data_IF_223334658161
#
_entry.id   IF_223334658161
#
_cell.length_a   1.000
_cell.length_b   1.000
_cell.length_c   1.000
_cell.angle_alpha   90.00
_cell.angle_beta   90.00
_cell.angle_gamma   90.00
#
_symmetry.space_group_name_H-M   'P 1'
#
loop_
_entity.id
_entity.type
_entity.pdbx_description
1 polymer ?
#
# COMPACT_ATOMS: atom_id res chain seq x y z
N UNK A 1 4.89 11.53 8.53
CA UNK A 1 3.53 12.38 8.21
C UNK A 1 3.64 13.57 7.21
N UNK A 2 4.63 15.05 7.95
CA UNK A 2 4.35 15.78 7.48
C UNK A 2 4.85 15.90 5.77
N UNK A 3 6.46 15.12 6.44
CA UNK A 3 7.34 14.80 5.09
C UNK A 3 6.96 14.07 3.83
N UNK A 4 5.98 13.19 4.25
CA UNK A 4 4.54 12.71 2.84
C UNK A 4 4.16 13.75 2.63
N UNK A 5 3.71 14.94 2.87
CA UNK A 5 3.04 15.55 2.37
C UNK A 5 3.71 17.15 1.50
N UNK A 6 4.63 17.05 2.02
CA UNK A 6 6.10 17.92 1.44
C UNK A 6 6.62 17.27 0.26
N UNK A 7 6.82 16.17 0.40
CA UNK A 7 6.98 15.61 -0.87
C UNK A 7 6.48 15.52 -2.31
N UNK A 8 5.04 15.92 -1.76
CA UNK A 8 4.42 16.68 -3.23
C UNK A 8 5.12 17.63 -3.73
N UNK A 9 5.63 18.74 -2.97
CA UNK A 9 6.51 19.81 -3.26
C UNK A 9 7.19 20.05 -4.26
N UNK A 10 8.06 18.97 -4.57
CA UNK A 10 8.55 19.10 -6.05
C UNK A 10 8.10 18.47 -7.27
N UNK A 11 6.76 18.05 -7.24
CA UNK A 11 6.03 17.56 -8.46
C UNK A 11 5.27 18.73 -8.74
N UNK A 12 4.81 19.61 -7.91
CA UNK A 12 3.69 20.82 -8.15
C UNK A 12 5.00 21.98 -8.70
N UNK A 13 6.22 21.84 -8.19
CA UNK A 13 6.83 22.83 -8.68
C UNK A 13 7.54 22.69 -10.12
N UNK A 14 7.67 21.15 -10.30
CA UNK A 14 7.75 21.13 -11.66
C UNK A 14 6.53 21.43 -12.56
N UNK A 15 5.57 21.35 -11.96
CA UNK A 15 4.28 21.52 -12.81
C UNK A 15 4.22 23.57 -12.48
N UNK A 16 5.05 24.03 -12.44
CA UNK A 16 4.98 25.53 -12.20
C UNK A 16 4.98 26.06 -11.29
N UNK A 17 4.26 25.36 -10.42
CA UNK A 17 4.02 26.31 -8.81
C UNK A 17 5.18 26.81 -7.99
N UNK A 18 4.80 27.15 -6.89
CA UNK A 18 5.62 27.57 -5.64
C UNK A 18 4.87 27.72 -4.32
N UNK A 19 5.67 27.07 -3.56
CA UNK A 19 4.55 26.75 -1.94
C UNK A 19 3.13 26.21 -2.67
N UNK A 20 3.00 25.44 -3.54
CA UNK A 20 1.95 24.85 -4.06
C UNK A 20 1.03 24.29 -2.46
N UNK A 21 1.83 23.02 -1.79
CA UNK A 21 1.63 22.17 -0.42
C UNK A 21 2.61 22.27 0.54
N UNK A 22 2.54 22.05 1.46
CA UNK A 22 2.50 22.77 2.60
C UNK A 22 2.58 21.85 3.69
N UNK A 23 2.82 21.16 4.81
CA UNK A 23 2.17 21.11 5.86
C UNK A 23 2.34 21.38 7.41
N UNK A 24 1.83 22.28 7.99
CA UNK A 24 1.87 22.73 9.33
C UNK A 24 1.07 22.37 10.44
N UNK A 25 1.77 22.23 11.60
CA UNK A 25 0.68 21.96 12.51
C UNK A 25 -0.37 22.95 13.03
N UNK A 26 -1.59 21.99 13.11
CA UNK A 26 -2.75 22.75 13.55
C UNK A 26 -2.67 24.05 14.35
N UNK A 27 -2.96 25.19 14.29
CA UNK A 27 -3.23 25.50 14.99
C UNK A 27 -3.83 26.41 16.60
N UNK A 28 -2.90 26.83 17.56
CA UNK A 28 -4.01 26.45 19.11
C UNK A 28 -5.22 27.12 18.87
N UNK A 29 -6.70 26.35 19.34
CA UNK A 29 -8.09 27.01 19.73
C UNK A 29 -8.35 26.84 18.23
N UNK A 30 -8.24 25.83 16.84
CA UNK A 30 -8.81 25.59 15.93
C UNK A 30 -9.62 24.24 15.67
N UNK A 31 -10.31 24.00 15.28
CA UNK A 31 -11.05 22.77 15.50
C UNK A 31 -10.56 21.98 14.30
N UNK A 32 -10.15 20.76 14.42
CA UNK A 32 -10.00 19.76 13.06
C UNK A 32 -10.72 19.60 12.27
N UNK A 33 -11.95 19.97 12.25
CA UNK A 33 -12.96 19.61 11.22
C UNK A 33 -13.60 20.60 10.65
N UNK A 34 -13.10 21.81 10.85
CA UNK A 34 -13.24 23.01 10.04
C UNK A 34 -12.68 23.40 8.72
N UNK A 35 -13.61 23.11 7.75
CA UNK A 35 -13.76 23.39 6.49
C UNK A 35 -12.23 24.00 5.91
N UNK A 36 -12.14 25.31 6.21
CA UNK A 36 -10.87 26.21 5.97
C UNK A 36 -9.93 25.46 5.98
N UNK A 37 -9.29 24.31 6.87
CA UNK A 37 -7.76 23.53 6.89
C UNK A 37 -8.29 22.30 6.63
N UNK A 38 -7.54 21.70 5.27
CA UNK A 38 -7.48 20.27 5.07
C UNK A 38 -6.22 19.63 6.60
N UNK A 39 -6.71 18.37 7.17
CA UNK A 39 -6.21 18.35 8.45
C UNK A 39 -5.65 16.84 7.80
N UNK A 40 -4.63 16.13 8.59
CA UNK A 40 -4.14 14.93 9.00
C UNK A 40 -4.71 14.58 10.44
N UNK A 41 -5.20 13.52 10.47
CA UNK A 41 -5.79 13.16 12.24
C UNK A 41 -5.17 11.77 12.63
N UNK A 42 -4.66 11.36 13.23
CA UNK A 42 -4.24 10.17 13.80
C UNK A 42 -4.75 9.70 15.24
N UNK A 43 -5.96 8.78 14.66
CA UNK A 43 -7.16 8.20 15.33
C UNK A 43 -6.78 6.54 16.03
N UNK A 44 -7.10 6.62 17.31
CA UNK A 44 -6.91 5.36 17.70
C UNK A 44 -8.28 4.61 18.45
N UNK A 45 -8.95 3.52 17.96
CA UNK A 45 -10.27 2.94 17.97
C UNK A 45 -10.24 1.12 18.15
N UNK A 46 -11.35 1.23 18.72
CA UNK A 46 -11.23 -0.16 19.26
C UNK A 46 -11.75 -1.26 18.23
N UNK A 47 -12.43 -0.81 17.31
CA UNK A 47 -13.05 -1.46 15.75
C UNK A 47 -12.62 -0.50 14.35
N UNK A 48 -11.60 -0.65 14.04
CA UNK A 48 -11.32 0.05 12.88
C UNK A 48 -11.70 -0.79 11.78
N UNK A 49 -12.75 0.02 10.48
CA UNK A 49 -13.27 -0.07 9.82
C UNK A 49 -12.24 0.34 8.19
N UNK A 50 -11.20 0.82 8.87
CA UNK A 50 -10.56 1.63 7.76
C UNK A 50 -8.97 1.47 8.31
N UNK A 51 -7.51 1.70 7.27
CA UNK A 51 -6.37 2.09 7.80
C UNK A 51 -6.25 3.59 7.56
N UNK A 52 -6.13 3.98 6.53
CA UNK A 52 -6.26 5.64 5.89
C UNK A 52 -6.96 5.60 5.63
N UNK A 53 -7.30 6.91 5.13
CA UNK A 53 -8.58 7.20 4.35
C UNK A 53 -8.62 8.93 4.22
N UNK A 54 -8.47 9.45 2.74
CA UNK A 54 -8.92 10.96 2.54
C UNK A 54 -10.19 11.14 2.18
N UNK A 55 -11.20 11.51 2.96
CA UNK A 55 -12.42 11.87 2.64
C UNK A 55 -12.60 13.40 2.08
N UNK A 56 -13.37 13.78 1.21
CA UNK A 56 -13.32 14.79 0.72
C UNK A 56 -14.58 15.66 0.25
N UNK A 57 -14.89 17.09 0.32
CA UNK A 57 -15.59 17.97 0.15
C UNK A 57 -15.45 18.29 -1.50
N UNK A 58 -16.35 17.78 -2.51
CA UNK A 58 -16.16 18.34 -3.46
C UNK A 58 -17.01 18.91 -4.45
N UNK A 59 -16.71 20.06 -4.79
CA UNK A 59 -18.18 21.12 -5.73
C UNK A 59 -18.55 20.24 -6.72
N UNK A 60 -20.44 19.35 -6.35
CA UNK A 60 -20.56 18.98 -7.55
C UNK A 60 -20.84 19.35 -9.25
N UNK A 61 -20.22 20.80 -9.83
CA UNK A 61 -20.83 21.19 -10.50
C UNK A 61 -19.63 21.86 -11.19
N UNK A 62 -18.27 21.63 -10.54
CA UNK A 62 -17.10 22.00 -11.12
C UNK A 62 -15.88 20.40 -10.67
N UNK A 63 -16.51 19.95 -10.23
CA UNK A 63 -15.76 18.91 -9.50
C UNK A 63 -13.80 18.99 -8.65
N UNK A 64 -14.11 20.40 -8.29
CA UNK A 64 -13.61 20.98 -7.65
C UNK A 64 -12.97 20.83 -6.01
N UNK A 65 -12.17 19.87 -5.45
CA UNK A 65 -11.78 19.04 -3.66
C UNK A 65 -11.80 20.64 -3.47
N UNK A 66 -13.06 21.08 -2.29
CA UNK A 66 -12.45 22.16 -1.42
C UNK A 66 -11.84 21.76 -0.36
N UNK A 67 -11.64 21.08 0.33
CA UNK A 67 -11.36 20.32 0.81
C UNK A 67 -11.57 19.08 1.57
N UNK A 68 -10.37 18.20 2.23
CA UNK A 68 -10.32 16.89 2.33
C UNK A 68 -9.40 16.62 3.66
N UNK A 69 -10.01 15.47 3.95
CA UNK A 69 -9.41 15.22 5.78
C UNK A 69 -8.61 13.80 5.79
N UNK A 70 -7.49 14.03 5.86
CA UNK A 70 -7.15 12.50 6.18
C UNK A 70 -7.40 12.22 7.48
N UNK A 71 -7.59 11.22 7.48
CA UNK A 71 -7.77 10.21 8.88
C UNK A 71 -6.86 8.83 8.49
N UNK A 72 -5.64 8.63 9.84
CA UNK A 72 -4.75 7.67 10.02
C UNK A 72 -5.03 6.41 11.37
N UNK A 73 -5.03 5.26 11.12
CA UNK A 73 -6.04 4.46 12.50
C UNK A 73 -4.91 3.72 12.76
N UNK A 74 -4.05 3.69 14.00
CA UNK A 74 -3.09 3.43 14.50
C UNK A 74 -2.81 1.66 14.27
N UNK A 75 -4.11 1.14 14.32
CA UNK A 75 -4.19 -0.29 14.48
C UNK A 75 -3.44 -0.99 12.88
N UNK A 76 -3.40 -0.23 12.24
CA UNK A 76 -2.94 0.16 10.64
C UNK A 76 -1.53 -0.68 10.88
N UNK A 77 -1.00 0.06 11.45
CA UNK A 77 0.98 -0.09 12.03
C UNK A 77 0.97 -1.11 13.44
N UNK A 78 0.03 -1.45 13.86
CA UNK A 78 0.55 -2.19 15.24
C UNK A 78 0.17 -3.59 14.76
N UNK A 79 -0.93 -3.64 13.46
CA UNK A 79 -1.05 -5.55 13.49
C UNK A 79 -2.21 -5.84 14.32
N UNK A 80 -3.60 -5.22 14.46
CA UNK A 80 -4.17 -5.77 14.97
C UNK A 80 -4.90 -6.98 14.75
N UNK A 81 -5.27 -7.84 15.61
CA UNK A 81 -5.65 -9.41 15.39
C UNK A 81 -6.83 -9.57 15.62
N UNK A 82 -7.52 -8.40 14.98
CA UNK A 82 -9.03 -8.78 15.20
C UNK A 82 -9.52 -9.78 14.13
N UNK A 83 -9.12 -10.68 12.97
CA UNK A 83 -9.53 -11.27 12.06
C UNK A 83 -10.10 -13.09 13.18
N UNK A 84 -9.62 -12.81 13.56
CA UNK A 84 -9.47 -13.96 14.14
C UNK A 84 -10.03 -13.96 15.38
N UNK A 85 -10.50 -13.13 16.43
CA UNK A 85 -11.25 -13.13 17.47
C UNK A 85 -12.69 -12.71 17.06
N UNK A 86 -12.75 -12.51 15.88
CA UNK A 86 -13.93 -12.89 15.21
C UNK A 86 -14.53 -13.78 14.39
N UNK A 87 -13.87 -14.50 13.91
CA UNK A 87 -13.88 -15.81 13.75
C UNK A 87 -14.13 -17.28 14.29
N UNK A 88 -14.10 -16.99 15.52
CA UNK A 88 -14.23 -18.17 16.71
C UNK A 88 -15.55 -18.70 16.78
N UNK A 89 -16.51 -18.40 15.09
CA UNK A 89 -17.42 -19.08 15.24
C UNK A 89 -17.54 -19.80 13.86
N UNK A 90 -17.03 -20.98 13.76
CA UNK A 90 -16.70 -22.47 12.94
C UNK A 90 -17.53 -22.27 11.64
N UNK A 91 -19.23 -22.04 12.03
CA UNK A 91 -20.26 -22.01 11.56
C UNK A 91 -20.40 -21.09 10.31
N UNK A 92 -20.14 -19.76 10.49
CA UNK A 92 -20.23 -18.39 9.70
C UNK A 92 -19.02 -18.58 8.73
N UNK A 93 -17.64 -18.93 9.06
CA UNK A 93 -16.94 -19.57 8.12
C UNK A 93 -17.47 -20.18 7.02
N UNK A 94 -18.08 -21.21 7.77
CA UNK A 94 -18.33 -22.24 6.25
C UNK A 94 -20.00 -21.55 5.27
N UNK A 95 -20.79 -20.75 6.03
CA UNK A 95 -21.76 -20.54 5.46
C UNK A 95 -21.15 -18.83 4.63
N UNK A 96 -19.97 -18.63 4.66
CA UNK A 96 -19.45 -17.29 3.53
C UNK A 96 -18.59 -17.84 2.89
N UNK A 97 -17.89 -19.46 2.78
CA UNK A 97 -17.58 -19.92 1.85
C UNK A 97 -18.22 -20.57 0.70
N UNK A 98 -19.37 -20.62 1.37
CA UNK A 98 -20.69 -21.84 0.48
C UNK A 98 -21.76 -21.17 -0.04
N UNK A 99 -22.27 -19.69 1.01
CA UNK A 99 -23.76 -19.04 0.21
C UNK A 99 -23.13 -17.71 0.04
N UNK A 100 -22.24 -17.22 -0.53
CA UNK A 100 -21.76 -15.74 -0.90
C UNK A 100 -23.00 -15.36 -1.83
N UNK A 101 -24.16 -14.63 -2.06
CA UNK A 101 -24.99 -14.09 -2.58
C UNK A 101 -24.38 -12.41 -3.81
N UNK A 102 -24.79 -12.61 -4.71
CA UNK A 102 -24.61 -11.33 -5.51
C UNK A 102 -24.50 -9.85 -4.63
N UNK A 103 -25.60 -9.87 -3.71
CA UNK A 103 -25.33 -8.60 -3.09
C UNK A 103 -24.22 -8.49 -1.76
N UNK A 104 -23.95 -9.36 -1.46
CA UNK A 104 -22.63 -9.69 -0.35
C UNK A 104 -21.31 -9.73 -1.43
N UNK A 105 -21.25 -9.95 -2.47
CA UNK A 105 -20.11 -9.78 -3.60
C UNK A 105 -20.03 -8.25 -3.54
N UNK A 106 -21.57 -7.65 -3.62
CA UNK A 106 -21.26 -5.84 -4.06
C UNK A 106 -20.79 -5.45 -2.53
N UNK A 107 -21.61 -6.12 -1.56
CA UNK A 107 -20.73 -5.07 -0.08
C UNK A 107 -19.46 -5.37 -0.02
N UNK A 108 -18.63 -6.77 -0.70
CA UNK A 108 -17.03 -6.82 -0.89
C UNK A 108 -16.20 -5.33 -1.25
N UNK A 109 -16.83 -4.22 -2.19
CA UNK A 109 -16.53 -3.15 -2.66
C UNK A 109 -16.22 -1.81 -1.33
N UNK A 110 -16.86 -2.12 -0.11
CA UNK A 110 -16.49 -1.67 0.89
C UNK A 110 -15.35 -2.55 1.90
N UNK A 111 -14.94 -3.22 1.71
CA UNK A 111 -14.10 -4.46 2.07
C UNK A 111 -12.91 -4.01 1.61
N UNK A 112 -12.51 -2.72 0.98
CA UNK A 112 -11.69 -2.38 0.09
C UNK A 112 -10.34 -1.98 1.29
N UNK A 113 -10.90 -0.54 2.20
CA UNK A 113 -10.19 -0.24 3.40
C UNK A 113 -10.05 -1.20 4.29
N UNK A 114 -10.45 -2.27 4.68
CA UNK A 114 -10.92 -3.33 5.54
C UNK A 114 -8.90 -4.19 4.98
N UNK A 115 -9.40 -4.51 3.06
CA UNK A 115 -8.52 -5.38 2.80
C UNK A 115 -6.93 -5.05 2.69
N UNK A 116 -7.06 -3.10 2.49
CA UNK A 116 -5.42 -2.95 2.73
C UNK A 116 -4.87 -2.70 4.19
N UNK A 117 -6.22 -2.23 4.89
CA UNK A 117 -5.50 -2.05 6.85
C UNK A 117 -4.92 -3.86 7.03
N UNK A 118 -5.39 -4.81 6.61
CA UNK A 118 -5.42 -6.38 6.78
C UNK A 118 -4.41 -6.57 6.53
N UNK A 119 -3.63 -5.96 4.78
CA UNK A 119 -2.61 -6.48 4.22
C UNK A 119 -1.54 -5.51 5.13
N UNK A 120 -1.45 -4.44 5.49
CA UNK A 120 -0.59 -3.86 6.06
C UNK A 120 0.05 -5.04 7.24
N UNK A 121 -0.74 -4.79 8.33
CA UNK A 121 -0.83 -6.06 9.33
C UNK A 121 0.08 -7.31 9.07
N UNK A 122 -0.71 -8.36 8.08
CA UNK A 122 0.16 -8.93 7.55
C UNK A 122 1.61 -9.26 7.02
N UNK A 123 2.17 -7.91 6.62
CA UNK A 123 3.51 -8.04 5.91
C UNK A 123 4.16 -7.58 6.88
N UNK A 124 3.53 -7.08 7.74
CA UNK A 124 4.42 -6.14 9.36
C UNK A 124 4.41 -7.38 9.97
N UNK A 125 3.99 -8.22 10.01
CA UNK A 125 4.13 -9.90 10.72
C UNK A 125 4.72 -10.81 9.81
N UNK A 126 4.87 -10.85 8.31
CA UNK A 126 5.66 -11.40 7.66
C UNK A 126 6.85 -10.68 7.81
N UNK A 127 7.33 -9.38 7.71
CA UNK A 127 8.60 -8.69 8.06
C UNK A 127 9.36 -9.12 9.40
N UNK A 128 8.54 -9.16 10.80
CA UNK A 128 9.27 -9.73 11.72
C UNK A 128 9.13 -10.91 11.56
N UNK A 129 9.10 -11.78 11.18
CA UNK A 129 8.82 -13.44 11.26
C UNK A 129 10.24 -13.57 10.27
N UNK A 130 10.67 -12.62 9.30
CA UNK A 130 11.66 -13.06 8.55
C UNK A 130 12.88 -12.55 9.61
N UNK A 131 12.79 -11.54 9.91
CA UNK A 131 13.62 -10.45 10.50
C UNK A 131 14.02 -11.53 11.86
N UNK A 132 13.10 -12.49 12.32
CA UNK A 132 13.28 -13.06 13.59
C UNK A 132 14.08 -14.66 13.33
N UNK A 133 13.23 -15.23 11.92
CA UNK A 133 14.09 -16.21 11.38
C UNK A 133 15.72 -16.30 10.69
N UNK A 134 16.26 -14.73 10.89
CA UNK A 134 17.02 -14.25 10.20
C UNK A 134 18.33 -14.01 11.82
N UNK A 135 17.71 -14.11 12.60
CA UNK A 135 18.39 -13.66 14.11
C UNK A 135 18.67 -12.20 14.01
N UNK A 136 17.90 -11.55 12.77
CA UNK A 136 18.01 -9.69 13.09
C UNK A 136 17.00 -9.02 14.46
N UNK A 137 15.96 -10.02 15.14
CA UNK A 137 14.93 -9.28 15.87
C UNK A 137 14.86 -10.92 17.17
N UNK A 138 14.48 -9.78 18.16
CA UNK A 138 14.33 -11.01 19.31
C UNK A 138 12.59 -11.30 19.14
N UNK A 139 12.08 -12.22 20.01
CA UNK A 139 10.84 -12.11 20.19
C UNK A 139 10.50 -10.76 20.98
N UNK A 140 9.24 -10.31 21.09
CA UNK A 140 8.67 -8.74 21.67
C UNK A 140 9.71 -7.28 20.92
N UNK A 141 10.97 -7.98 20.46
CA UNK A 141 11.58 -6.38 20.13
C UNK A 141 10.27 -6.30 18.85
N UNK A 142 10.24 -4.60 18.89
CA UNK A 142 9.73 -3.67 17.73
C UNK A 142 10.19 -4.10 16.13
N UNK A 143 9.86 -3.76 15.46
CA UNK A 143 10.52 -3.77 13.57
C UNK A 143 11.08 -2.67 13.70
N UNK A 144 12.26 -2.37 12.73
CA UNK A 144 13.12 -1.40 12.95
C UNK A 144 12.63 -0.06 12.60
N UNK A 145 12.59 1.18 12.82
CA UNK A 145 11.74 1.97 12.88
C UNK A 145 11.66 2.91 11.31
N UNK A 146 12.80 2.76 10.95
CA UNK A 146 12.83 2.98 9.35
C UNK A 146 11.93 2.40 8.74
N UNK A 147 11.21 0.94 8.73
CA UNK A 147 10.40 0.16 8.17
C UNK A 147 8.98 1.19 8.38
N UNK A 148 8.52 1.44 9.29
CA UNK A 148 7.39 2.01 10.37
C UNK A 148 7.16 3.04 9.69
N UNK A 149 8.42 4.05 9.46
CA UNK A 149 8.82 5.50 8.89
C UNK A 149 8.26 5.79 7.42
N UNK A 150 8.79 4.70 7.04
CA UNK A 150 8.67 4.83 5.26
C UNK A 150 7.04 4.08 5.17
N UNK A 151 6.69 3.12 5.73
CA UNK A 151 5.19 2.41 5.70
C UNK A 151 4.55 4.08 5.87
N UNK A 152 4.76 4.58 6.78
CA UNK A 152 3.65 6.22 7.45
C UNK A 152 3.78 6.86 6.64
N UNK A 153 4.98 6.99 5.94
CA UNK A 153 5.49 8.28 4.84
C UNK A 153 4.57 7.70 3.56
N UNK A 154 5.05 6.80 3.03
CA UNK A 154 4.42 6.32 1.99
C UNK A 154 2.42 6.46 1.74
N UNK A 155 1.80 5.85 2.88
CA UNK A 155 0.69 6.02 3.28
C UNK A 155 0.20 7.07 3.26
N UNK A 156 0.93 7.89 3.70
CA UNK A 156 0.40 9.28 4.12
C UNK A 156 0.50 10.18 2.63
N UNK A 157 1.87 10.05 1.20
CA UNK A 157 1.99 10.69 0.18
C UNK A 157 0.38 9.75 -0.35
N UNK A 158 0.16 8.85 -0.17
CA UNK A 158 -0.71 8.00 -0.99
C UNK A 158 -2.42 8.45 -0.93
N UNK A 159 -2.30 8.96 0.82
CA UNK A 159 -3.93 9.85 0.84
C UNK A 159 -3.97 11.42 0.40
N UNK A 160 -2.47 12.07 0.66
CA UNK A 160 -2.66 12.93 -0.01
C UNK A 160 -2.88 13.22 -1.81
N UNK A 161 -2.42 11.97 -2.53
CA UNK A 161 -2.55 11.69 -4.07
C UNK A 161 -4.16 12.07 -4.01
N UNK A 162 -5.09 11.03 -3.27
CA UNK A 162 -6.39 10.97 -3.22
C UNK A 162 -6.95 12.41 -3.15
N UNK A 163 -6.04 13.22 -1.81
CA UNK A 163 -6.39 14.66 -2.15
C UNK A 163 -6.69 15.73 -3.26
N UNK A 164 -5.55 14.93 -3.77
CA UNK A 164 -5.04 16.01 -4.97
C UNK A 164 -5.98 15.11 -6.24
N UNK A 165 -7.02 14.73 -6.00
CA UNK A 165 -7.69 13.73 -7.49
C UNK A 165 -6.93 12.72 -7.83
N UNK A 166 -6.11 11.90 -7.39
CA UNK A 166 -5.13 11.09 -8.45
C UNK A 166 -6.32 9.70 -7.57
N UNK A 167 -6.51 8.80 -8.58
CA UNK A 167 -6.79 7.52 -8.84
C UNK A 167 -5.55 6.48 -8.48
N UNK A 168 -5.88 5.01 -7.78
CA UNK A 168 -4.82 3.96 -7.51
C UNK A 168 -4.39 3.92 -9.01
N UNK A 169 -3.19 3.81 -8.85
CA UNK A 169 -2.53 3.18 -10.08
C UNK A 169 -1.34 1.70 -9.31
N UNK A 170 -2.28 0.48 -10.09
CA UNK A 170 -1.95 -1.00 -9.80
C UNK A 170 -0.57 -1.33 -10.86
N UNK A 171 -0.13 -0.38 -11.98
CA UNK A 171 0.68 -0.87 -12.58
C UNK A 171 2.07 -0.36 -12.61
N UNK A 172 2.10 0.37 -11.27
CA UNK A 172 3.35 1.42 -11.12
C UNK A 172 4.44 0.21 -10.33
N UNK A 173 4.29 -1.04 -9.87
CA UNK A 173 5.45 -1.85 -9.16
C UNK A 173 5.62 -2.36 -10.63
N UNK A 174 5.43 -2.49 -11.35
CA UNK A 174 6.05 -3.22 -12.91
C UNK A 174 6.75 -2.10 -13.41
N UNK A 175 7.20 -0.90 -13.65
CA UNK A 175 8.11 -0.10 -14.14
C UNK A 175 9.27 -0.37 -13.23
N UNK A 176 9.48 -1.33 -12.38
CA UNK A 176 10.97 -1.08 -11.61
C UNK A 176 11.49 -2.27 -11.84
N UNK A 177 12.69 -1.93 -12.62
CA UNK A 177 12.90 -3.44 -13.15
C UNK A 177 13.74 -4.39 -12.11
N UNK A 178 13.58 -5.64 -12.24
CA UNK A 178 13.66 -6.79 -11.13
C UNK A 178 14.87 -6.94 -10.53
N UNK A 179 15.79 -6.60 -11.42
CA UNK A 179 17.58 -6.38 -10.93
C UNK A 179 17.60 -5.29 -9.95
N UNK A 180 16.74 -4.77 -10.05
CA UNK A 180 16.98 -3.25 -9.15
C UNK A 180 16.35 -2.90 -8.10
N UNK A 181 15.43 -3.91 -8.07
CA UNK A 181 14.61 -4.19 -6.83
C UNK A 181 15.45 -3.31 -5.49
N UNK A 182 16.70 -4.02 -5.44
CA UNK A 182 17.34 -4.49 -4.33
C UNK A 182 18.81 -3.54 -4.26
N UNK A 183 19.20 -2.80 -5.59
CA UNK A 183 19.84 -1.61 -6.09
C UNK A 183 19.97 -0.83 -5.05
N UNK A 184 20.35 0.11 -3.70
CA UNK A 184 20.44 0.56 -3.00
C UNK A 184 20.61 2.24 -3.92
N UNK A 185 21.58 2.32 -4.64
CA UNK A 185 21.62 3.62 -5.52
C UNK A 185 20.30 3.73 -6.42
N UNK A 186 20.03 2.74 -6.84
CA UNK A 186 18.79 3.04 -8.05
C UNK A 186 17.33 3.45 -6.98
N UNK A 187 17.38 2.50 -5.35
CA UNK A 187 16.05 2.66 -5.16
C UNK A 187 16.37 4.17 -4.42
N UNK A 188 17.07 4.97 -4.28
CA UNK A 188 17.45 5.79 -3.34
C UNK A 188 16.86 6.81 -4.40
N UNK A 189 16.98 6.93 -6.01
CA UNK A 189 16.78 7.59 -6.51
C UNK A 189 15.63 7.24 -7.67
N UNK A 190 15.25 6.69 -7.89
CA UNK A 190 13.62 6.02 -8.00
C UNK A 190 12.62 5.39 -7.46
N UNK A 191 13.00 4.97 -6.29
CA UNK A 191 12.27 4.32 -5.50
C UNK A 191 11.61 2.89 -5.66
N UNK A 192 10.82 2.04 -4.91
CA UNK A 192 11.00 0.68 -5.73
C UNK A 192 9.83 0.51 -6.29
N UNK A 193 8.63 1.46 -6.17
CA UNK A 193 7.63 1.86 -7.32
C UNK A 193 7.45 3.15 -7.70
N UNK A 194 6.50 3.38 -9.44
CA UNK A 194 6.72 4.20 -9.77
C UNK A 194 5.72 5.35 -9.24
N UNK A 195 4.79 4.96 -8.53
CA UNK A 195 3.83 5.70 -7.70
C UNK A 195 3.49 5.11 -6.21
N UNK A 196 3.09 6.78 -5.50
CA UNK A 196 2.94 6.57 -4.40
C UNK A 196 0.95 5.98 -4.11
N UNK A 197 0.36 6.17 -5.53
CA UNK A 197 -1.16 5.89 -5.64
C UNK A 197 -0.64 4.10 -5.85
N UNK A 198 -0.19 3.18 -5.99
CA UNK A 198 -0.03 2.01 -5.69
C UNK A 198 -0.32 1.22 -4.43
N UNK A 199 -0.88 -0.03 -3.96
CA UNK A 199 -0.54 -1.08 -3.30
C UNK A 199 0.65 -2.24 -3.26
N UNK A 200 1.84 -0.89 -2.88
CA UNK A 200 2.42 -2.46 -3.07
C UNK A 200 3.08 -3.03 -1.76
N UNK A 201 4.26 -4.19 -2.27
CA UNK A 201 4.39 -4.76 -0.86
C UNK A 201 5.69 -4.27 0.18
N UNK A 202 5.67 -4.93 0.99
CA UNK A 202 7.56 -4.26 1.55
C UNK A 202 8.43 -4.81 0.66
N UNK A 203 9.52 -4.11 0.03
CA UNK A 203 10.47 -4.38 -0.34
C UNK A 203 11.32 -5.56 0.19
N UNK A 204 11.46 -7.07 0.25
CA UNK A 204 12.31 -7.71 0.90
C UNK A 204 13.21 -8.40 -0.16
N UNK A 205 14.41 -8.72 -0.37
CA UNK A 205 15.45 -9.98 -0.50
C UNK A 205 14.74 -11.12 -0.51
N UNK A 206 14.64 -12.21 -1.41
CA UNK A 206 14.63 -13.76 -1.36
C UNK A 206 15.93 -14.45 -0.33
N UNK A 207 16.86 -13.61 -0.95
CA UNK A 207 18.39 -14.25 -1.57
C UNK A 207 19.32 -13.69 0.77
N UNK A 208 18.38 -13.05 1.36
CA UNK A 208 18.57 -12.53 2.45
C UNK A 208 19.44 -11.49 2.40
N UNK A 209 19.74 -10.70 1.19
CA UNK A 209 20.57 -9.43 0.60
C UNK A 209 20.13 -7.98 1.86
N UNK A 210 20.68 -7.51 2.15
CA UNK A 210 20.16 -6.04 2.80
C UNK A 210 19.55 -5.75 1.76
N UNK A 211 18.73 -4.55 2.16
CA UNK A 211 17.48 -3.66 1.16
C UNK A 211 18.11 -2.49 1.72
N UNK A 212 19.07 -2.51 2.28
CA UNK A 212 19.89 -1.17 3.25
C UNK A 212 18.55 0.04 3.82
N UNK A 213 17.34 -1.10 4.15
CA UNK A 213 16.60 -0.36 4.79
C UNK A 213 15.21 -0.17 3.65
N UNK A 214 15.48 0.39 2.34
CA UNK A 214 14.67 0.61 1.50
C UNK A 214 13.25 -0.30 1.25
N UNK A 215 12.29 -0.32 2.37
CA UNK A 215 10.81 -1.29 2.24
C UNK A 215 9.97 -0.59 1.44
N UNK A 216 9.60 0.44 1.32
CA UNK A 216 8.95 1.47 0.76
C UNK A 216 9.44 3.15 0.23
N UNK A 217 8.38 3.26 -0.59
CA UNK A 217 9.10 4.68 -1.25
C UNK A 217 9.11 5.67 -0.40
N UNK A 218 9.87 6.72 0.34
CA UNK A 218 10.08 7.87 1.06
C UNK A 218 9.56 8.97 -0.07
N UNK A 219 9.89 8.95 -1.40
CA UNK A 219 9.22 9.73 -2.26
C UNK A 219 8.20 9.25 -3.06
N UNK A 220 7.64 10.49 -3.39
CA UNK A 220 6.48 10.27 -5.17
C UNK A 220 7.34 10.02 -5.96
N UNK A 221 6.59 9.03 -6.69
CA UNK A 221 7.58 8.51 -8.08
C UNK A 221 7.46 9.07 -9.38
N UNK A 222 8.20 8.80 -10.12
CA UNK A 222 8.07 9.22 -11.85
C UNK A 222 6.95 9.06 -11.89
N UNK A 223 6.03 8.57 -12.17
CA UNK A 223 4.53 9.06 -12.54
C UNK A 223 3.86 10.02 -11.73
N UNK A 224 3.95 10.11 -10.39
CA UNK A 224 3.17 10.93 -9.24
C UNK A 224 3.43 12.36 -9.91
N UNK A 225 5.08 12.53 -10.23
CA UNK A 225 4.95 13.64 -10.85
C UNK A 225 4.73 14.23 -12.28
N UNK A 226 4.84 13.22 -13.21
CA UNK A 226 4.02 13.51 -14.48
C UNK A 226 2.39 13.61 -14.01
N UNK A 227 2.00 12.78 -13.91
CA UNK A 227 0.76 13.34 -13.60
C UNK A 227 0.25 14.27 -12.76
N UNK A 228 1.03 14.81 -12.13
CA UNK A 228 0.81 16.09 -11.49
C UNK A 228 1.02 17.66 -12.37
N UNK A 229 2.48 17.35 -12.98
CA UNK A 229 2.48 18.19 -14.29
C UNK A 229 1.19 18.27 -15.52
N UNK A 230 0.34 16.75 -15.52
CA UNK A 230 -0.50 16.89 -16.96
C UNK A 230 -1.33 17.43 -15.82
N UNK A 231 -1.96 17.09 -15.14
CA UNK A 231 -3.42 17.30 -14.04
C UNK A 231 -3.06 18.95 -13.56
N UNK A 232 -2.31 19.59 -13.27
CA UNK A 232 -2.10 21.04 -12.66
C UNK A 232 -1.67 21.75 -13.89
N UNK A 233 -0.77 22.17 -14.94
CA UNK A 233 -0.38 22.64 -15.51
C UNK A 233 -1.32 23.44 -16.11
N UNK A 234 -1.63 24.76 -15.89
CA UNK A 234 -2.51 25.83 -16.06
C UNK A 234 -3.03 26.24 -17.43
N UNK A 235 -1.76 25.83 -18.73
CA UNK A 235 -2.04 25.85 -19.58
C UNK A 235 -2.09 25.09 -20.83
N UNK A 236 -3.56 24.34 -21.25
CA UNK A 236 -3.90 23.09 -22.21
C UNK A 236 -2.74 23.17 -23.58
N UNK A 237 -2.28 23.38 -23.81
CA UNK A 237 -1.32 23.35 -24.78
C UNK A 237 -0.08 22.36 -24.64
N UNK A 238 0.27 22.99 -23.10
CA UNK A 238 1.46 22.22 -22.86
C UNK A 238 0.66 21.21 -21.79
N UNK A 239 -0.26 21.01 -20.94
CA UNK A 239 -0.93 19.94 -20.66
C UNK A 239 -1.03 18.93 -21.78
N UNK A 240 -1.28 19.05 -23.05
CA UNK A 240 -1.75 18.28 -23.99
C UNK A 240 -0.24 17.64 -24.59
N UNK A 241 0.92 18.62 -24.39
CA UNK A 241 2.37 18.07 -25.12
C UNK A 241 2.82 16.92 -23.85
N UNK A 242 2.25 17.11 -22.59
CA UNK A 242 2.82 16.40 -21.34
C UNK A 242 2.13 15.22 -21.12
N UNK A 243 0.61 14.66 -22.04
CA UNK A 243 -0.54 14.16 -21.69
C UNK A 243 0.62 12.85 -23.26
N UNK A 244 1.48 13.36 -24.20
CA UNK A 244 1.82 12.82 -25.09
C UNK A 244 3.01 11.91 -24.21
N UNK A 245 3.51 12.42 -23.24
CA UNK A 245 4.22 11.35 -22.54
C UNK A 245 3.81 10.07 -21.69
N UNK A 246 2.23 9.64 -21.87
CA UNK A 246 1.77 8.77 -20.99
C UNK A 246 2.39 7.30 -21.78
N UNK A 247 3.10 6.92 -22.65
CA UNK A 247 3.75 5.72 -23.11
C UNK A 247 5.12 5.74 -22.73
N UNK A 248 5.59 6.81 -21.99
CA UNK A 248 7.09 6.63 -21.31
C UNK A 248 7.00 5.55 -20.32
N UNK A 249 8.07 4.98 -19.91
CA UNK A 249 8.73 4.40 -19.01
C UNK A 249 8.19 4.75 -17.40
N UNK A 250 8.05 4.34 -16.71
CA UNK A 250 7.80 5.01 -15.75
C UNK A 250 5.86 6.00 -15.67
N UNK A 251 5.30 6.04 -16.54
CA UNK A 251 4.33 6.65 -16.60
C UNK A 251 2.52 5.79 -16.82
N UNK A 252 3.21 4.09 -17.02
CA UNK A 252 2.51 3.13 -17.15
C UNK A 252 0.96 3.29 -15.78
N UNK A 253 -0.33 3.33 -16.46
CA UNK A 253 -1.66 3.26 -15.64
C UNK A 253 -2.56 2.00 -15.26
N UNK A 254 -3.02 1.82 -14.21
CA UNK A 254 -3.93 0.79 -14.45
C UNK A 254 -4.59 0.60 -13.04
N UNK A 255 -6.37 0.47 -13.49
CA UNK A 255 -6.98 1.19 -12.19
C UNK A 255 -7.66 0.15 -11.31
N UNK A 256 -8.21 0.48 -10.49
CA UNK A 256 -9.12 -0.38 -9.78
C UNK A 256 -9.53 -1.37 -10.52
N UNK A 257 -10.46 -1.48 -11.03
CA UNK A 257 -11.36 -2.12 -12.37
C UNK A 257 -10.44 -2.95 -13.04
N UNK A 258 -9.02 -2.18 -13.48
CA UNK A 258 -8.34 -3.25 -14.07
C UNK A 258 -7.51 -4.66 -13.22
N UNK A 259 -6.88 -4.07 -11.93
CA UNK A 259 -7.16 -4.69 -11.25
C UNK A 259 -7.51 -5.76 -10.43
N UNK A 260 -9.01 -5.65 -10.65
CA UNK A 260 -10.01 -6.19 -9.65
C UNK A 260 -10.84 -6.07 -9.99
N UNK A 261 -11.93 -7.50 -9.85
CA UNK A 261 -13.31 -7.83 -10.72
C UNK A 261 -12.98 -8.91 -12.03
N UNK A 262 -14.35 -8.82 -11.92
CA UNK A 262 -14.22 -10.26 -13.48
C UNK A 262 -13.63 -9.74 -14.42
N UNK A 263 -13.21 -8.68 -14.60
CA UNK A 263 -12.31 -7.69 -15.92
C UNK A 263 -10.79 -7.63 -15.88
N UNK A 264 -10.48 -7.94 -14.77
CA UNK A 264 -8.76 -8.15 -14.04
C UNK A 264 -8.40 -8.75 -15.01
N UNK A 265 -7.85 -8.55 -16.19
CA UNK A 265 -7.27 -9.86 -17.06
C UNK A 265 -5.89 -9.23 -17.40
N UNK A 266 -5.30 -8.09 -16.96
CA UNK A 266 -3.84 -7.29 -17.49
C UNK A 266 -3.01 -8.56 -15.95
N UNK A 267 -2.49 -8.92 -16.83
CA UNK A 267 -1.10 -9.41 -15.74
C UNK A 267 -0.40 -8.60 -15.41
N UNK A 268 -0.02 -7.41 -15.78
CA UNK A 268 0.75 -6.27 -14.97
C UNK A 268 -0.01 -5.08 -14.34
N UNK A 269 -1.48 -5.38 -14.19
CA UNK A 269 -1.81 -4.57 -12.86
C UNK A 269 -2.45 -5.61 -11.72
N UNK A 270 -1.81 -5.31 -10.92
CA UNK A 270 -1.86 -6.08 -9.71
C UNK A 270 -1.77 -5.23 -8.30
N UNK A 271 -2.50 -5.55 -7.25
CA UNK A 271 -2.24 -5.69 -5.82
C UNK A 271 -1.04 -6.68 -5.80
N UNK A 272 -0.44 -5.58 -4.68
CA UNK A 272 0.29 -6.34 -3.46
C UNK A 272 1.49 -7.12 -4.47
N UNK A 273 2.12 -7.03 -5.10
CA UNK A 273 3.17 -7.33 -5.88
C UNK A 273 4.17 -6.12 -6.18
N UNK A 274 5.43 -6.36 -6.67
CA UNK A 274 6.78 -5.82 -7.19
C UNK A 274 7.59 -6.07 -8.10
N UNK A 275 7.93 -5.22 -9.24
CA UNK A 275 9.27 -5.52 -9.96
C UNK A 275 8.49 -5.47 -11.40
N UNK A 276 9.16 -5.94 -12.22
CA UNK A 276 8.71 -5.68 -13.72
C UNK A 276 8.50 -6.75 -13.98
N UNK A 277 8.88 -8.22 -13.24
CA UNK A 277 7.89 -9.11 -13.73
C UNK A 277 7.25 -9.93 -12.47
N UNK A 278 6.09 -9.72 -12.47
CA UNK A 278 5.01 -10.32 -11.21
C UNK A 278 5.38 -11.68 -10.92
N UNK A 279 5.96 -12.50 -12.30
CA UNK A 279 6.07 -13.85 -11.94
C UNK A 279 7.19 -14.47 -11.28
N UNK A 280 8.17 -13.43 -11.65
CA UNK A 280 9.48 -14.02 -11.12
C UNK A 280 9.73 -13.35 -9.43
N UNK A 281 9.22 -12.22 -9.06
CA UNK A 281 8.97 -11.58 -7.79
C UNK A 281 8.09 -12.50 -6.88
N UNK A 282 6.69 -13.27 -7.93
CA UNK A 282 5.96 -13.71 -6.91
C UNK A 282 6.59 -15.14 -6.55
N UNK A 283 7.37 -15.79 -7.50
CA UNK A 283 8.37 -16.80 -7.63
C UNK A 283 9.08 -16.59 -5.69
N UNK A 284 9.85 -15.56 -6.09
CA UNK A 284 11.09 -15.07 -4.91
C UNK A 284 9.92 -15.11 -3.55
N UNK A 285 8.74 -14.40 -3.63
CA UNK A 285 8.08 -14.08 -2.23
C UNK A 285 7.37 -15.63 -1.99
N UNK A 286 7.21 -16.40 -2.62
CA UNK A 286 6.69 -17.33 -2.33
C UNK A 286 7.47 -18.87 -1.58
N UNK A 287 9.19 -18.36 -2.15
CA UNK A 287 10.55 -18.82 -1.57
C UNK A 287 10.08 -18.16 -0.03
N UNK A 288 10.32 -17.24 0.20
CA UNK A 288 10.77 -16.73 1.04
C UNK A 288 9.74 -17.41 2.13
N UNK A 289 8.12 -17.51 2.02
CA UNK A 289 7.15 -17.46 2.93
C UNK A 289 7.24 -19.00 3.22
N UNK A 290 7.56 -19.82 2.02
CA UNK A 290 8.01 -21.66 2.27
C UNK A 290 8.56 -21.64 3.08
N UNK A 291 9.89 -21.37 3.11
CA UNK A 291 11.08 -21.26 4.13
C UNK A 291 10.44 -20.67 6.05
N UNK A 292 9.43 -19.95 6.02
CA UNK A 292 9.19 -19.17 6.99
C UNK A 292 8.30 -20.01 7.72
N UNK A 293 7.26 -20.45 7.18
CA UNK A 293 6.09 -21.34 7.50
C UNK A 293 6.66 -22.70 8.33
N UNK A 294 7.13 -23.25 8.37
CA UNK A 294 8.07 -23.98 9.32
C UNK A 294 8.58 -23.95 10.75
N UNK A 295 8.73 -22.20 10.85
CA UNK A 295 9.59 -21.60 11.68
C UNK A 295 8.43 -21.39 12.57
N UNK A 296 6.94 -20.80 11.97
CA UNK A 296 5.88 -20.63 12.88
C UNK A 296 6.06 -21.09 14.71
N UNK A 297 6.13 -22.37 14.73
CA UNK A 297 6.06 -22.69 16.28
C UNK A 297 7.22 -22.31 16.99
N UNK A 298 8.43 -21.63 16.38
CA UNK A 298 9.80 -21.01 17.06
C UNK A 298 9.35 -20.19 17.23
N UNK A 299 8.41 -19.07 16.15
CA UNK A 299 8.45 -17.63 16.04
C UNK A 299 7.49 -17.01 17.19
N UNK A 300 6.09 -18.23 17.54
CA UNK A 300 4.55 -17.65 17.54
C UNK A 300 4.80 -18.37 19.25
N UNK A 301 5.19 -19.32 19.49
CA UNK A 301 4.92 -20.57 21.09
C UNK A 301 6.29 -19.86 21.82
N UNK A 302 6.70 -19.02 21.54
CA UNK A 302 7.70 -18.35 23.17
C UNK A 302 6.88 -18.54 24.37
N UNK A 303 7.83 -18.16 25.50
CA UNK A 303 7.50 -18.63 27.07
C UNK A 303 5.93 -17.81 27.46
N UNK A 304 5.18 -19.16 27.70
CA UNK A 304 3.69 -18.61 28.17
C UNK A 304 2.65 -17.54 26.91
N UNK A 305 2.87 -18.12 25.78
CA UNK A 305 2.10 -17.65 24.31
C UNK A 305 1.48 -19.10 23.97
N UNK A 306 0.20 -17.87 24.41
CA UNK A 306 -0.92 -18.70 23.64
C UNK A 306 -1.39 -19.68 22.32
N UNK A 307 -1.48 -20.69 22.64
CA UNK A 307 -1.79 -21.55 21.11
C UNK A 307 -2.06 -20.89 19.76
N UNK A 308 -2.97 -20.03 19.81
CA UNK A 308 -4.13 -19.79 18.90
C UNK A 308 -2.91 -18.85 17.73
N UNK A 309 -2.07 -18.16 18.58
CA UNK A 309 -0.35 -17.14 17.83
C UNK A 309 -0.04 -17.53 16.57
N UNK A 310 0.21 -19.21 17.08
CA UNK A 310 0.72 -19.98 15.99
C UNK A 310 -0.08 -20.24 14.63
N UNK A 311 -1.63 -20.81 14.91
CA UNK A 311 -2.36 -20.45 13.95
C UNK A 311 -2.65 -19.82 13.28
N UNK A 312 -2.70 -18.72 13.90
CA UNK A 312 -2.88 -16.92 13.04
C UNK A 312 -1.86 -16.72 12.11
N UNK A 313 -0.50 -16.75 12.79
CA UNK A 313 0.81 -16.62 12.38
C UNK A 313 0.55 -17.35 10.84
N UNK A 314 0.38 -18.44 11.03
CA UNK A 314 0.90 -19.85 9.89
C UNK A 314 -0.49 -19.41 8.95
N UNK A 315 -1.39 -19.37 9.54
CA UNK A 315 -2.73 -18.63 8.40
C UNK A 315 -2.09 -17.30 7.98
N UNK A 316 -1.41 -16.28 8.31
CA UNK A 316 -1.06 -14.90 7.51
C UNK A 316 0.14 -15.85 6.56
N UNK A 317 1.14 -16.46 6.94
CA UNK A 317 1.73 -17.03 5.95
C UNK A 317 1.16 -17.59 4.72
N UNK A 318 0.30 -18.44 5.60
CA UNK A 318 -0.15 -19.27 3.80
C UNK A 318 -1.06 -18.60 3.36
N UNK A 319 -1.92 -17.41 3.50
CA UNK A 319 -2.48 -16.35 2.58
C UNK A 319 -1.44 -15.43 1.65
N UNK A 320 -0.38 -15.46 2.38
CA UNK A 320 0.72 -14.50 2.09
C UNK A 320 1.15 -15.20 0.90
N UNK A 321 1.41 -16.36 1.07
CA UNK A 321 2.14 -17.21 0.07
C UNK A 321 1.36 -17.58 -1.05
N UNK A 322 -0.17 -17.86 -1.07
CA UNK A 322 -1.09 -17.90 -1.87
C UNK A 322 -1.34 -16.44 -2.53
N UNK A 323 -1.32 -15.16 -2.01
CA UNK A 323 -1.27 -14.03 -2.73
C UNK A 323 0.05 -13.63 -3.62
N UNK A 324 1.24 -14.00 -3.64
CA UNK A 324 2.59 -14.08 -4.37
C UNK A 324 1.97 -15.16 -5.07
N UNK A 325 1.75 -16.01 -5.02
CA UNK A 325 1.11 -16.88 -6.78
C UNK A 325 -0.45 -16.29 -7.59
N UNK A 326 -0.86 -15.62 -7.00
CA UNK A 326 -2.51 -14.65 -7.17
C UNK A 326 -2.07 -14.09 -8.80
N UNK A 327 -0.87 -13.18 -9.31
CA UNK A 327 -0.70 -12.67 -10.45
C UNK A 327 -0.25 -13.64 -11.44
N UNK A 328 -0.47 -14.84 -11.42
CA UNK A 328 -0.20 -16.23 -11.92
C UNK A 328 -1.13 -16.60 -12.79
N UNK A 329 -2.43 -16.49 -11.99
CA UNK A 329 -3.79 -16.58 -12.66
C UNK A 329 -3.99 -15.61 -13.97
N UNK A 330 -3.72 -14.69 -13.82
CA UNK A 330 -3.99 -13.68 -14.72
C UNK A 330 -3.21 -13.74 -16.50
N UNK A 331 -2.03 -14.60 -16.04
CA UNK A 331 -1.15 -15.42 -17.31
C UNK A 331 -1.78 -15.81 -18.11
N UNK A 332 -2.42 -16.76 -17.53
CA UNK A 332 -3.42 -17.96 -17.91
C UNK A 332 -4.76 -17.69 -18.08
N UNK A 333 -4.38 -16.79 -19.46
CA UNK A 333 -5.90 -16.52 -20.28
C UNK A 333 -6.25 -14.95 -20.28
N UNK A 334 -5.04 -13.92 -19.76
CA UNK A 334 -4.88 -12.87 -19.65
C UNK A 334 -4.92 -11.80 -20.85
N UNK A 335 -5.10 -10.90 -20.77
CA UNK A 335 -4.55 -10.28 -21.62
C UNK A 335 -3.89 -8.50 -21.38
N UNK A 336 -3.20 -8.31 -22.11
CA UNK A 336 -2.03 -7.34 -22.04
C UNK A 336 -3.11 -5.74 -22.92
#
# INVERSE_FOLDING_TARGET
MMEGVEEWAGAFEAAGFRNAIRAEMLPEGMEPEDIRYATLRWNVSDQPGYGAIGPSVVDPRTGEIMDADILFEANMILGDKEEYREMVEPRTAIDEIYNVSAEEVAMSSRNELASFYTEMGMQLDMVKGILMARGQLKPGEPVPKEFTDQALRWVTMHEVGHTLGLRHNFRSSVDTPLDKLYDTDFTAENGVFSSAMDYPTVNLSPEGESNDGHYYNTSVGSYDRWVISYGYTPDDDDAADIARMAAQPGHAYGTDEDARGSGAVDPLVNVYDLGEDPLAWGKGRAAILRDLIPEVPEIALGDNMPYYEATDLFNTYFFQYVRALGPTVKYIGGQY
#
